data_IF_174488701906
#
_entry.id   IF_174488701906
#
_cell.length_a   1.000
_cell.length_b   1.000
_cell.length_c   1.000
_cell.angle_alpha   90.00
_cell.angle_beta   90.00
_cell.angle_gamma   90.00
#
_symmetry.space_group_name_H-M   'P 1'
#
loop_
_entity.id
_entity.type
_entity.pdbx_description
1 polymer ?
#
# COMPACT_ATOMS: atom_id res chain seq x y z
N UNK A 1 -3.52 11.81 15.95
CA UNK A 1 -2.69 11.30 14.64
C UNK A 1 -2.53 9.80 14.18
N UNK A 2 -1.76 9.51 14.68
CA UNK A 2 -0.99 8.10 14.83
C UNK A 2 -2.48 6.85 14.45
N UNK A 3 -3.50 7.09 15.53
CA UNK A 3 -5.15 6.53 15.89
C UNK A 3 -5.86 6.44 14.59
N UNK A 4 -5.88 7.66 14.28
CA UNK A 4 -6.81 7.56 13.01
C UNK A 4 -6.34 7.38 11.77
N UNK A 5 -4.65 7.90 11.67
CA UNK A 5 -3.92 7.23 10.16
C UNK A 5 -4.00 5.43 10.07
N UNK A 6 -3.92 4.85 10.90
CA UNK A 6 -3.70 3.16 11.20
C UNK A 6 -5.62 2.89 11.23
N UNK A 7 -6.55 3.42 11.79
CA UNK A 7 -8.25 3.14 11.61
C UNK A 7 -8.03 3.55 10.25
N UNK A 8 -7.87 4.61 9.20
CA UNK A 8 -8.18 4.86 7.85
C UNK A 8 -7.70 3.98 6.70
N UNK A 9 -6.51 3.54 7.09
CA UNK A 9 -5.58 2.93 6.22
C UNK A 9 -5.92 1.68 6.28
N UNK A 10 -6.22 0.88 7.74
CA UNK A 10 -6.40 -0.34 7.99
C UNK A 10 -7.70 -0.80 7.81
N UNK A 11 -8.95 0.24 8.06
CA UNK A 11 -9.68 0.22 7.41
C UNK A 11 -10.41 -0.11 6.15
N UNK A 12 -9.75 1.06 5.20
CA UNK A 12 -9.89 1.39 4.06
C UNK A 12 -9.36 -0.06 3.17
N UNK A 13 -8.12 -0.55 3.85
CA UNK A 13 -7.42 -1.93 3.43
C UNK A 13 -8.34 -3.41 3.74
N UNK A 14 -8.83 -3.34 4.16
CA UNK A 14 -10.09 -4.05 5.31
C UNK A 14 -11.25 -3.78 3.91
N UNK A 15 -11.64 -3.27 3.74
CA UNK A 15 -12.65 -3.41 2.53
C UNK A 15 -12.45 -3.59 1.05
N UNK A 16 -11.10 -3.29 0.81
CA UNK A 16 -10.06 -3.30 -0.31
C UNK A 16 -10.37 -4.80 -0.59
N UNK A 17 -10.03 -5.67 0.21
CA UNK A 17 -9.40 -6.59 0.35
C UNK A 17 -10.99 -7.50 0.86
N UNK A 18 -11.87 -6.92 1.09
CA UNK A 18 -13.23 -8.20 0.97
C UNK A 18 -13.72 -7.96 -0.69
N UNK A 19 -13.92 -6.63 -0.99
CA UNK A 19 -14.51 -6.33 -1.89
C UNK A 19 -13.43 -6.81 -2.91
N UNK A 20 -11.98 -7.25 -2.98
CA UNK A 20 -11.53 -8.31 -3.94
C UNK A 20 -11.34 -9.46 -3.84
N UNK A 21 -12.64 -10.00 -3.06
CA UNK A 21 -12.77 -11.76 -3.18
C UNK A 21 -11.24 -12.50 -2.57
N UNK A 22 -9.88 -12.26 -1.64
CA UNK A 22 -8.45 -12.88 -1.57
C UNK A 22 -8.09 -12.04 -2.85
N UNK A 23 -8.49 -10.86 -3.38
CA UNK A 23 -7.10 -10.51 -4.45
C UNK A 23 -5.65 -10.04 -3.47
N UNK A 24 -6.20 -9.62 -2.27
CA UNK A 24 -5.09 -8.95 -1.30
C UNK A 24 -4.59 -10.06 -0.33
N UNK A 25 -3.51 -10.06 -0.05
CA UNK A 25 -2.95 -11.05 1.22
C UNK A 25 -3.62 -10.24 2.76
N UNK A 26 -3.76 -11.18 3.36
CA UNK A 26 -4.35 -10.62 4.69
C UNK A 26 -2.96 -9.59 5.23
N UNK A 27 -1.72 -10.36 4.96
CA UNK A 27 -0.64 -9.60 5.33
C UNK A 27 -0.52 -7.81 4.41
N UNK A 28 -0.97 -8.04 3.87
CA UNK A 28 -1.44 -6.55 3.14
C UNK A 28 -1.89 -4.92 4.26
N UNK A 29 -3.02 -6.02 4.36
CA UNK A 29 -4.13 -5.25 5.04
C UNK A 29 -3.71 -4.90 6.87
N UNK A 30 -2.95 -5.76 7.29
CA UNK A 30 -1.45 -5.44 8.70
C UNK A 30 -0.36 -4.52 8.37
N UNK A 31 0.00 -4.86 6.89
CA UNK A 31 0.97 -3.79 6.87
C UNK A 31 0.44 -2.05 6.64
N UNK A 32 -0.87 -1.97 6.14
CA UNK A 32 -1.53 -0.44 5.78
C UNK A 32 -2.12 -0.46 7.33
N UNK A 33 -1.77 -0.96 7.61
CA UNK A 33 -2.84 -0.56 9.50
C UNK A 33 -1.17 0.04 9.82
N UNK A 34 -0.29 -0.61 10.19
CA UNK A 34 1.30 -0.55 10.74
C UNK A 34 1.59 1.14 9.73
N UNK A 35 1.68 1.04 8.82
CA UNK A 35 1.81 2.24 8.20
C UNK A 35 1.12 3.23 8.24
N UNK A 36 -0.03 3.26 8.45
CA UNK A 36 -1.16 4.28 8.87
C UNK A 36 -0.97 4.53 10.11
N UNK A 37 -0.40 3.88 11.28
CA UNK A 37 0.10 3.72 12.71
C UNK A 37 1.48 5.19 12.62
N UNK A 38 2.22 4.85 11.33
CA UNK A 38 3.97 5.20 11.83
C UNK A 38 3.87 6.60 10.71
N UNK A 39 3.14 6.47 9.80
CA UNK A 39 3.10 7.57 8.91
C UNK A 39 1.79 9.09 9.58
N UNK A 40 1.07 8.22 9.98
CA UNK A 40 -0.41 9.22 10.87
C UNK A 40 -1.17 9.84 10.03
N UNK A 41 -1.83 10.63 10.06
CA UNK A 41 -3.34 11.84 8.99
C UNK A 41 -2.06 12.85 9.40
N UNK A 42 -2.42 13.31 8.30
CA UNK A 42 -2.86 13.03 6.56
C UNK A 42 -1.71 12.21 6.06
N UNK A 43 -0.89 11.97 5.75
CA UNK A 43 0.72 11.77 5.16
C UNK A 43 0.42 10.29 4.58
N UNK A 44 -0.69 9.06 5.58
CA UNK A 44 -1.02 8.47 4.86
C UNK A 44 -1.72 7.91 3.60
N UNK A 45 -2.20 8.89 2.98
CA UNK A 45 -3.03 9.20 1.84
C UNK A 45 -2.21 9.44 0.59
N UNK A 46 -0.93 10.11 1.05
CA UNK A 46 -0.15 10.07 -0.23
C UNK A 46 0.88 8.76 -0.49
N UNK A 47 0.98 8.21 1.10
CA UNK A 47 1.89 6.83 0.96
C UNK A 47 1.32 6.19 0.36
N UNK A 48 -0.08 5.62 0.74
CA UNK A 48 -0.71 4.32 0.26
C UNK A 48 -1.50 5.05 -1.47
N UNK A 49 -0.89 6.10 -1.83
CA UNK A 49 -1.29 6.54 -3.13
C UNK A 49 -0.53 5.78 -4.38
N UNK A 50 1.07 6.23 -3.72
CA UNK A 50 1.90 6.26 -4.34
C UNK A 50 2.44 4.89 -4.16
N UNK A 51 2.16 3.80 -2.94
CA UNK A 51 2.68 2.42 -3.26
C UNK A 51 1.26 1.44 -3.97
N UNK A 52 0.54 2.16 -3.89
CA UNK A 52 -0.79 1.71 -4.92
C UNK A 52 -0.36 1.64 -6.53
N UNK A 53 0.09 2.69 -6.59
CA UNK A 53 0.50 3.65 -8.55
C UNK A 53 1.41 2.47 -8.68
N UNK A 54 3.03 2.16 -7.09
CA UNK A 54 3.88 1.22 -7.53
C UNK A 54 3.50 -0.09 -7.74
N UNK A 55 2.78 -0.52 -6.86
CA UNK A 55 2.15 -1.97 -7.09
C UNK A 55 1.46 -2.43 -7.87
N UNK A 56 0.64 -1.23 -8.77
CA UNK A 56 0.33 -1.17 -9.95
C UNK A 56 0.66 -1.20 -11.31
N UNK A 57 1.86 -0.69 -11.22
CA UNK A 57 2.66 -0.48 -12.33
C UNK A 57 3.82 -1.79 -12.39
N UNK A 58 4.43 -2.11 -11.25
CA UNK A 58 4.75 -3.62 -11.18
C UNK A 58 4.08 -4.92 -11.69
N UNK A 59 2.71 -4.73 -10.89
CA UNK A 59 1.72 -6.34 -11.44
C UNK A 59 1.62 -5.70 -12.96
N UNK A 60 1.23 -4.31 -13.59
CA UNK A 60 1.11 -4.53 -14.47
C UNK A 60 2.76 -5.16 -15.65
N UNK A 61 3.77 -4.40 -15.31
CA UNK A 61 5.02 -5.02 -15.70
C UNK A 61 5.46 -6.58 -15.57
N UNK A 62 5.16 -6.89 -14.47
CA UNK A 62 5.07 -8.55 -14.22
C UNK A 62 3.63 -9.45 -15.85
N UNK A 63 2.47 -8.84 -15.64
CA UNK A 63 1.58 -9.34 -16.01
C UNK A 63 1.85 -8.95 -17.87
N UNK A 64 2.41 -8.18 -18.74
CA UNK A 64 3.20 -8.08 -19.36
C UNK A 64 4.07 -8.87 -20.30
N UNK A 65 5.10 -9.13 -19.05
CA UNK A 65 6.04 -9.89 -18.86
C UNK A 65 5.61 -11.86 -18.82
N UNK A 66 4.26 -11.71 -18.65
CA UNK A 66 3.60 -12.73 -18.61
C UNK A 66 4.09 -14.08 -17.80
N UNK A 67 4.66 -13.59 -16.96
CA UNK A 67 5.43 -14.42 -15.45
C UNK A 67 4.13 -14.62 -14.74
N UNK A 68 3.31 -13.96 -14.86
CA UNK A 68 1.97 -14.02 -13.74
C UNK A 68 0.67 -13.83 -14.50
N UNK A 69 0.04 -15.22 -14.09
CA UNK A 69 -1.35 -15.37 -14.82
C UNK A 69 -2.26 -14.08 -14.52
N UNK A 70 -3.46 -13.88 -15.30
CA UNK A 70 -4.01 -13.07 -15.00
C UNK A 70 -5.36 -13.60 -13.44
N UNK A 71 -5.25 -14.31 -13.00
CA UNK A 71 -5.40 -15.01 -11.77
C UNK A 71 -4.35 -14.97 -11.02
N UNK A 72 -3.12 -14.38 -11.21
CA UNK A 72 -2.15 -14.96 -9.84
C UNK A 72 -2.22 -13.69 -9.12
N UNK A 73 -1.59 -14.48 -7.92
CA UNK A 73 -1.76 -13.56 -6.72
C UNK A 73 -0.32 -12.57 -6.89
N UNK A 74 -0.97 -11.19 -6.48
CA UNK A 74 0.53 -10.64 -6.41
C UNK A 74 0.52 -9.75 -4.90
N UNK A 75 1.68 -10.01 -4.36
CA UNK A 75 1.66 -9.21 -3.08
C UNK A 75 1.83 -7.78 -3.57
N UNK A 76 1.05 -6.83 -2.78
CA UNK A 76 0.94 -5.10 -2.77
C UNK A 76 1.95 -4.89 -1.84
N UNK A 77 1.89 -5.85 -0.22
CA UNK A 77 3.07 -5.17 0.30
C UNK A 77 4.28 -4.72 0.53
N UNK A 78 4.97 -5.05 -0.50
CA UNK A 78 6.38 -4.43 -1.08
C UNK A 78 6.33 -2.97 -1.95
N UNK A 79 5.03 -3.30 -2.18
CA UNK A 79 5.28 -1.63 -3.02
C UNK A 79 4.93 -0.71 -2.23
N UNK A 80 3.51 -1.14 -1.51
CA UNK A 80 3.32 -0.67 -0.28
C UNK A 80 4.19 0.45 0.68
N UNK A 81 5.22 -0.79 1.32
CA UNK A 81 5.98 -0.33 1.95
C UNK A 81 7.33 0.79 1.31
N UNK A 82 7.69 0.69 0.20
CA UNK A 82 8.09 1.50 -1.04
C UNK A 82 7.92 3.03 -0.79
N UNK A 83 6.02 2.62 -1.45
CA UNK A 83 5.45 4.25 -1.04
C UNK A 83 5.37 4.88 0.04
N UNK A 84 5.00 4.22 1.30
CA UNK A 84 4.91 4.68 2.55
C UNK A 84 6.53 4.85 2.83
N UNK A 85 7.43 4.50 2.95
CA UNK A 85 8.72 4.84 2.95
C UNK A 85 9.25 5.93 2.44
N UNK A 86 9.08 6.35 0.78
CA UNK A 86 9.30 7.70 0.16
C UNK A 86 8.40 8.47 0.74
N UNK A 87 7.57 8.56 1.18
CA UNK A 87 6.08 9.49 2.11
C UNK A 87 6.74 9.90 3.30
N UNK A 88 7.53 8.64 4.29
CA UNK A 88 8.11 8.88 4.96
C UNK A 88 9.39 9.90 5.01
N UNK A 89 10.24 9.72 4.21
CA UNK A 89 11.45 10.66 3.92
C UNK A 89 11.28 11.54 3.39
N UNK A 90 10.16 11.95 2.56
CA UNK A 90 9.49 13.49 2.30
C UNK A 90 9.61 13.96 3.09
N UNK A 91 8.80 13.63 4.33
CA UNK A 91 8.11 14.06 5.29
C UNK A 91 9.46 14.72 6.42
N UNK A 92 10.26 13.99 6.63
CA UNK A 92 11.81 14.48 7.31
C UNK A 92 12.55 15.01 6.43
N UNK A 93 12.12 15.42 5.46
CA UNK A 93 13.05 16.68 4.64
C UNK A 93 14.32 16.29 4.34
N UNK A 94 14.04 15.30 3.80
CA UNK A 94 15.35 14.50 2.69
C UNK A 94 15.08 15.04 1.39
N UNK A 95 13.71 15.73 0.91
CA UNK A 95 13.53 16.25 0.02
C UNK A 95 13.45 17.54 0.27
N UNK A 96 14.10 18.56 -0.52
CA UNK A 96 14.30 19.88 -0.86
C UNK A 96 13.36 20.33 -1.72
#
# INVERSE_FOLDING_TARGET
AAAIGALAAGGLFLVVALIGRGAMGAGDIKLATALGAILGFPLIFPGLALGIIAGGLAALVLLLTRRVGRKGFIAYGPYLALGSWLVWMGAMGFWP
#
